data_IF_669497370671
#
_entry.id   IF_669497370671
#
_cell.length_a   1.000
_cell.length_b   1.000
_cell.length_c   1.000
_cell.angle_alpha   90.00
_cell.angle_beta   90.00
_cell.angle_gamma   90.00
#
_symmetry.space_group_name_H-M   'P 1'
#
loop_
_entity.id
_entity.type
_entity.pdbx_description
1 polymer ?
#
# COMPACT_ATOMS: atom_id res chain seq x y z
N UNK A 1 9.83 -7.93 -0.28
CA UNK A 1 10.05 -7.37 1.20
C UNK A 1 8.90 -6.62 1.65
N UNK A 2 8.97 -6.40 2.92
CA UNK A 2 7.64 -6.05 3.68
C UNK A 2 7.32 -4.86 3.36
N UNK A 3 5.53 -4.39 3.41
CA UNK A 3 5.24 -2.97 3.27
C UNK A 3 5.79 -2.10 3.80
N UNK A 4 6.09 -2.04 5.42
CA UNK A 4 6.44 -0.87 6.15
C UNK A 4 8.09 -0.53 5.58
N UNK A 5 8.80 -1.77 4.95
CA UNK A 5 10.46 -1.51 4.41
C UNK A 5 9.91 -0.70 3.33
N UNK A 6 9.18 -1.18 2.37
CA UNK A 6 8.50 -0.55 0.46
C UNK A 6 8.35 1.17 0.47
N UNK A 7 7.37 1.00 2.03
CA UNK A 7 6.50 2.42 2.04
C UNK A 7 7.63 3.45 3.40
N UNK A 8 8.42 3.27 3.10
CA UNK A 8 9.46 4.06 4.47
C UNK A 8 9.53 5.24 3.61
N UNK A 9 9.36 6.54 4.12
CA UNK A 9 9.85 7.69 3.52
C UNK A 9 8.64 8.39 2.32
N UNK A 10 7.93 7.38 1.83
CA UNK A 10 7.07 7.47 0.48
C UNK A 10 5.55 7.85 1.39
N UNK A 11 4.93 6.26 2.07
CA UNK A 11 4.04 6.75 3.16
C UNK A 11 3.85 7.58 4.10
N UNK A 12 2.68 8.55 4.10
CA UNK A 12 2.67 10.00 4.99
C UNK A 12 1.60 10.22 5.40
N UNK A 13 1.55 10.51 6.70
CA UNK A 13 -0.05 10.24 7.26
C UNK A 13 0.24 12.27 6.91
N UNK A 14 -1.07 12.45 6.33
CA UNK A 14 -1.62 14.10 5.86
C UNK A 14 -2.97 14.19 6.46
N UNK A 15 -3.46 15.27 5.56
CA UNK A 15 -4.93 16.47 5.96
C UNK A 15 -5.82 15.11 5.10
N UNK A 16 -5.36 14.64 4.68
CA UNK A 16 -6.33 13.31 3.40
C UNK A 16 -6.05 12.22 3.58
N UNK A 17 -6.22 11.30 3.05
CA UNK A 17 -5.87 9.87 2.37
C UNK A 17 -5.15 9.81 1.42
N UNK A 18 -3.83 9.38 0.91
CA UNK A 18 -3.53 8.90 -0.22
C UNK A 18 -3.49 8.07 -0.54
N UNK A 19 -3.60 7.68 -2.02
CA UNK A 19 -3.91 6.71 -2.49
C UNK A 19 -2.27 6.05 -3.00
N UNK A 20 -2.18 4.61 -2.64
CA UNK A 20 -0.59 3.94 -2.81
C UNK A 20 -0.58 2.76 -3.79
N UNK A 21 0.27 3.08 -4.78
CA UNK A 21 0.31 1.73 -5.86
C UNK A 21 1.82 0.77 -4.87
N UNK A 22 0.92 -0.56 -4.57
CA UNK A 22 2.12 -1.74 -4.18
C UNK A 22 2.15 -2.31 -5.32
N UNK A 23 3.19 -2.70 -5.76
CA UNK A 23 3.95 -4.23 -6.74
C UNK A 23 3.97 -5.42 -5.79
N UNK A 24 3.40 -6.20 -5.94
CA UNK A 24 3.35 -7.69 -4.84
C UNK A 24 3.42 -8.70 -6.18
N UNK A 25 4.02 -9.60 -5.70
CA UNK A 25 4.51 -11.26 -6.15
C UNK A 25 4.83 -10.70 -7.88
N UNK A 26 6.14 -10.32 -7.90
CA UNK A 26 6.92 -9.87 -9.36
C UNK A 26 6.60 -9.49 -10.32
N UNK A 27 5.28 -8.62 -10.11
CA UNK A 27 4.47 -8.52 -11.48
C UNK A 27 2.88 -8.01 -11.41
N UNK A 28 2.13 -8.19 -9.97
CA UNK A 28 1.04 -7.88 -9.59
C UNK A 28 0.89 -6.66 -9.21
N UNK A 29 -0.13 -5.66 -9.55
CA UNK A 29 0.08 -4.39 -8.38
C UNK A 29 -1.58 -3.99 -8.26
N UNK A 30 -1.60 -4.13 -6.84
CA UNK A 30 -2.87 -2.77 -6.53
C UNK A 30 -2.84 -1.51 -5.87
N UNK A 31 -4.30 -1.22 -5.61
CA UNK A 31 -4.09 0.74 -5.85
C UNK A 31 -4.66 0.65 -4.11
N UNK A 32 -4.08 0.73 -2.98
CA UNK A 32 -5.04 1.22 -1.95
C UNK A 32 -5.02 3.06 -1.31
N UNK A 33 -5.69 3.18 -1.24
CA UNK A 33 -5.88 4.54 -0.17
C UNK A 33 -6.15 4.17 1.32
N UNK A 34 -5.02 4.91 2.05
CA UNK A 34 -4.13 4.76 3.12
C UNK A 34 -4.37 6.44 3.61
N UNK A 35 -4.37 6.48 5.31
CA UNK A 35 -3.73 7.58 5.74
C UNK A 35 -2.59 7.52 6.95
N UNK A 36 -1.13 6.80 6.15
CA UNK A 36 0.08 6.55 6.93
C UNK A 36 -0.05 4.99 6.97
N UNK A 37 0.95 4.70 7.13
CA UNK A 37 1.85 3.35 7.14
C UNK A 37 0.92 2.16 8.20
N UNK A 38 0.28 2.51 9.19
CA UNK A 38 -0.10 1.29 9.74
C UNK A 38 -1.69 1.03 9.01
N UNK A 39 -2.34 2.09 8.80
CA UNK A 39 -3.61 1.97 7.71
C UNK A 39 -3.26 1.34 6.30
N UNK A 40 -2.25 1.10 5.91
CA UNK A 40 -1.70 0.55 4.71
C UNK A 40 -1.75 -0.50 5.39
N UNK A 41 -0.94 -0.57 5.88
CA UNK A 41 -0.44 -2.00 6.13
C UNK A 41 -1.84 -3.28 6.63
N UNK A 42 -2.50 -2.78 7.41
CA UNK A 42 -3.79 -2.99 7.87
C UNK A 42 -4.26 -3.51 6.66
N UNK A 43 -4.58 -2.60 5.63
CA UNK A 43 -5.55 -2.91 4.38
C UNK A 43 -4.73 -4.13 3.21
N UNK A 44 -3.34 -3.75 3.24
CA UNK A 44 -2.58 -4.64 2.86
C UNK A 44 -2.68 -6.61 3.06
N UNK A 45 -2.49 -6.45 4.68
CA UNK A 45 -2.61 -7.85 4.87
C UNK A 45 -4.28 -8.23 5.11
N UNK A 46 -5.36 -7.42 5.24
CA UNK A 46 -6.81 -7.84 4.75
C UNK A 46 -7.07 -8.16 2.88
N UNK A 47 -6.02 -8.09 2.60
CA UNK A 47 -6.17 -8.37 0.85
C UNK A 47 -5.57 -8.98 0.62
N UNK A 48 -3.93 -9.70 1.21
CA UNK A 48 -2.75 -10.87 1.20
C UNK A 48 -3.74 -12.16 0.93
N UNK A 49 -4.81 -12.81 1.98
CA UNK A 49 -5.45 -13.84 1.97
C UNK A 49 -6.60 -13.77 0.50
N UNK A 50 -6.76 -12.48 0.26
CA UNK A 50 -7.71 -12.27 -1.59
C UNK A 50 -6.81 -12.86 -2.59
N UNK A 51 -5.73 -12.05 -2.47
CA UNK A 51 -4.85 -12.64 -3.76
C UNK A 51 -3.97 -13.60 -3.74
N UNK A 52 -4.13 -14.51 -2.57
CA UNK A 52 -2.95 -15.53 -2.24
C UNK A 52 -1.70 -15.63 -2.44
N UNK A 53 -1.47 -14.13 -1.58
CA UNK A 53 0.40 -13.53 -1.70
C UNK A 53 0.23 -13.41 -0.07
N UNK A 54 1.93 -13.51 0.04
CA UNK A 54 2.32 -13.46 1.69
C UNK A 54 2.32 -11.43 1.86
N UNK A 55 2.31 -11.11 3.47
CA UNK A 55 2.44 -9.84 3.27
C UNK A 55 3.73 -9.23 3.49
N UNK A 56 4.86 -9.79 3.66
CA UNK A 56 6.56 -9.73 2.72
C UNK A 56 6.62 -9.77 1.24
N UNK A 57 5.71 -10.18 0.68
CA UNK A 57 5.59 -10.67 -1.12
C UNK A 57 5.74 -9.06 -1.69
N UNK A 58 5.94 -7.97 -0.71
CA UNK A 58 5.88 -6.73 -1.77
C UNK A 58 6.99 -6.45 -2.10
N UNK A 59 6.81 -5.80 -3.82
CA UNK A 59 8.41 -5.46 -4.37
C UNK A 59 8.47 -3.96 -4.13
N UNK A 60 7.63 -2.82 -4.36
CA UNK A 60 7.80 -1.62 -3.90
C UNK A 60 6.13 -0.95 -3.46
N UNK A 61 6.04 0.35 -3.23
CA UNK A 61 5.25 1.33 -2.92
C UNK A 61 5.18 2.25 -3.42
N UNK A 62 4.51 2.75 -3.82
CA UNK A 62 4.07 4.20 -4.77
C UNK A 62 3.37 5.26 -4.69
N UNK A 63 3.49 6.64 -4.23
CA UNK A 63 2.09 6.98 -3.68
C UNK A 63 1.98 8.09 -5.53
N UNK A 64 0.69 7.69 -6.13
CA UNK A 64 0.30 7.80 -6.81
C UNK A 64 -1.07 9.36 -6.79
N UNK A 65 -1.67 9.32 -5.38
CA UNK A 65 -2.57 10.81 -5.64
C UNK A 65 -2.77 10.83 -4.35
N UNK A 66 -3.63 11.24 -4.33
CA UNK A 66 -5.28 11.33 -3.26
C UNK A 66 -6.31 11.05 -3.60
N UNK A 67 -6.95 10.55 -2.66
CA UNK A 67 -8.34 10.16 -3.25
C UNK A 67 -9.24 11.81 -3.51
N UNK A 68 -9.49 11.56 -4.45
CA UNK A 68 -10.27 12.81 -5.57
C UNK A 68 -11.69 12.96 -4.42
N UNK A 69 -12.31 13.18 -3.07
CA UNK A 69 -13.55 14.01 -3.23
C UNK A 69 -14.36 14.38 -4.45
N UNK A 70 -15.32 13.89 -4.86
CA UNK A 70 -16.03 14.52 -5.67
C UNK A 70 -17.30 15.32 -5.49
#
# INVERSE_FOLDING_TARGET
MNLRRAGKGIVRKGKRPSVYRIGFNDGDETELTANGINELEELWRSLCPEFECEPDSVNYVERVGYEEED
#
